data_IF_630692471788
#
_entry.id   IF_630692471788
#
_cell.length_a   1.000
_cell.length_b   1.000
_cell.length_c   1.000
_cell.angle_alpha   90.00
_cell.angle_beta   90.00
_cell.angle_gamma   90.00
#
_symmetry.space_group_name_H-M   'P 1'
#
loop_
_entity.id
_entity.type
_entity.pdbx_description
1 polymer ?
#
# COMPACT_ATOMS: atom_id res chain seq x y z
N UNK A 1 -39.95 -16.02 -3.22
CA UNK A 1 -38.46 -15.93 -2.98
C UNK A 1 -37.90 -16.35 -3.95
N UNK A 2 -37.34 -17.11 -5.29
CA UNK A 2 -36.79 -17.32 -6.21
C UNK A 2 -36.67 -16.12 -7.07
N UNK A 3 -37.62 -14.91 -7.15
CA UNK A 3 -37.70 -13.51 -8.18
C UNK A 3 -36.73 -12.69 -7.32
N UNK A 4 -36.53 -12.75 -5.74
CA UNK A 4 -35.94 -11.92 -4.71
C UNK A 4 -34.37 -12.42 -4.72
N UNK A 5 -33.79 -13.65 -5.04
CA UNK A 5 -32.68 -13.76 -5.34
C UNK A 5 -31.83 -13.41 -6.61
N UNK A 6 -32.63 -13.98 -7.56
CA UNK A 6 -32.53 -13.55 -9.23
C UNK A 6 -32.20 -12.07 -9.12
N UNK A 7 -33.14 -11.11 -8.35
CA UNK A 7 -32.43 -9.74 -8.59
C UNK A 7 -31.50 -9.30 -7.83
N UNK A 8 -31.61 -10.06 -6.45
CA UNK A 8 -30.16 -9.65 -5.79
C UNK A 8 -28.63 -10.14 -6.37
N UNK A 9 -28.72 -11.12 -7.28
CA UNK A 9 -27.60 -11.52 -8.07
C UNK A 9 -27.52 -10.49 -8.70
N UNK A 10 -28.22 -10.37 -9.83
CA UNK A 10 -27.97 -9.24 -10.84
C UNK A 10 -27.36 -8.13 -10.25
N UNK A 11 -28.13 -7.15 -9.22
CA UNK A 11 -27.44 -6.43 -8.41
C UNK A 11 -25.82 -6.32 -7.63
N UNK A 12 -25.20 -7.21 -7.41
CA UNK A 12 -24.47 -7.67 -6.78
C UNK A 12 -23.01 -7.76 -7.86
N UNK A 13 -23.48 -8.55 -8.99
CA UNK A 13 -23.22 -8.61 -10.30
C UNK A 13 -22.34 -7.36 -10.65
N UNK A 14 -23.86 -6.57 -11.04
CA UNK A 14 -23.92 -4.82 -11.36
C UNK A 14 -22.78 -4.24 -10.25
N UNK A 15 -22.96 -4.23 -9.64
CA UNK A 15 -22.26 -3.51 -8.49
C UNK A 15 -20.31 -3.81 -8.71
N UNK A 16 -20.06 -5.20 -8.27
CA UNK A 16 -18.81 -5.51 -8.51
C UNK A 16 -18.61 -5.09 -10.13
N UNK A 17 -19.14 -5.52 -11.24
CA UNK A 17 -18.66 -4.98 -12.39
C UNK A 17 -18.23 -3.70 -12.13
N UNK A 18 -19.57 -2.43 -11.56
CA UNK A 18 -18.69 -1.57 -11.69
C UNK A 18 -17.81 -0.74 -10.85
N UNK A 19 -17.59 -1.79 -9.77
CA UNK A 19 -16.28 -1.21 -9.24
C UNK A 19 -15.57 -1.66 -9.69
N UNK A 20 -15.43 -2.97 -10.30
CA UNK A 20 -13.77 -3.52 -10.92
C UNK A 20 -13.71 -2.68 -12.46
N UNK A 21 -14.70 -2.50 -12.75
CA UNK A 21 -14.34 -1.79 -14.32
C UNK A 21 -13.55 -0.81 -14.80
N UNK A 22 -12.08 -1.25 -14.74
CA UNK A 22 -10.99 -0.38 -15.26
C UNK A 22 -11.25 0.22 -16.81
N UNK A 23 -10.99 1.40 -17.43
CA UNK A 23 -10.69 1.41 -18.34
C UNK A 23 -9.41 0.47 -19.35
N UNK A 24 -9.42 0.19 -20.22
CA UNK A 24 -7.92 -0.71 -20.38
C UNK A 24 -6.90 0.11 -20.48
N UNK A 25 -6.97 1.62 -21.15
CA UNK A 25 -5.60 2.60 -20.85
C UNK A 25 -5.01 2.80 -19.33
N UNK A 26 -5.79 2.32 -18.79
CA UNK A 26 -5.76 2.78 -17.16
C UNK A 26 -5.16 1.52 -16.28
N UNK A 27 -5.40 0.37 -16.91
CA UNK A 27 -4.43 -0.83 -16.74
C UNK A 27 -3.03 -0.94 -16.90
N UNK A 28 -2.68 -0.09 -18.40
CA UNK A 28 -2.21 -0.30 -19.04
C UNK A 28 -0.56 0.41 -17.69
N UNK A 29 -1.21 1.52 -17.53
CA UNK A 29 -0.34 2.88 -16.43
C UNK A 29 -0.50 1.97 -14.79
N UNK A 30 -1.55 1.20 -14.63
CA UNK A 30 -1.46 0.55 -13.20
C UNK A 30 -0.46 -0.76 -14.02
N UNK A 31 -0.56 -1.17 -14.46
CA UNK A 31 0.92 -2.26 -14.92
C UNK A 31 2.30 -1.35 -14.95
N UNK A 32 2.60 -0.57 -15.50
CA UNK A 32 3.38 0.36 -15.92
C UNK A 32 4.38 0.67 -14.50
N UNK A 33 3.18 1.37 -13.60
CA UNK A 33 3.50 1.61 -12.10
C UNK A 33 3.97 1.05 -11.46
N UNK A 34 3.55 -0.35 -11.75
CA UNK A 34 3.62 -1.29 -10.29
C UNK A 34 4.86 -2.30 -10.61
N UNK A 35 5.08 -2.52 -11.95
CA UNK A 35 6.73 -3.46 -12.71
C UNK A 35 7.75 -2.58 -12.60
N UNK A 36 7.40 -1.32 -12.78
CA UNK A 36 8.98 -0.06 -12.22
C UNK A 36 9.02 -0.24 -10.76
N UNK A 37 7.90 0.24 -10.28
CA UNK A 37 8.35 0.19 -8.73
C UNK A 37 8.61 -0.99 -8.22
N UNK A 38 8.38 -2.10 -8.42
CA UNK A 38 9.15 -3.05 -7.58
C UNK A 38 10.02 -3.96 -8.01
N UNK A 39 10.18 -3.20 -9.54
CA UNK A 39 11.73 -3.93 -10.40
C UNK A 39 12.77 -3.00 -9.46
N UNK A 40 12.75 -1.08 -9.16
CA UNK A 40 13.61 -0.19 -9.24
C UNK A 40 13.81 -1.30 -7.19
N UNK A 41 12.53 -1.64 -6.52
CA UNK A 41 12.75 -2.35 -5.63
C UNK A 41 13.63 -3.89 -5.54
N UNK A 42 13.27 -4.47 -6.51
CA UNK A 42 13.94 -5.63 -6.67
C UNK A 42 15.67 -5.57 -6.71
N UNK A 43 15.42 -4.73 -7.80
CA UNK A 43 17.15 -4.27 -8.29
C UNK A 43 18.18 -3.90 -7.37
N UNK A 44 17.47 -2.53 -6.39
CA UNK A 44 18.36 -2.12 -5.78
C UNK A 44 18.73 -2.89 -4.10
N UNK A 45 17.29 -3.55 -3.63
CA UNK A 45 17.39 -4.40 -2.79
C UNK A 45 18.42 -5.51 -2.95
N UNK A 46 18.18 -6.33 -3.79
CA UNK A 46 18.82 -7.49 -3.96
C UNK A 46 20.65 -7.38 -3.80
N UNK A 47 21.44 -6.03 -4.11
CA UNK A 47 22.46 -5.45 -3.97
C UNK A 47 22.66 -5.89 -2.23
N UNK A 48 21.74 -5.56 -1.45
CA UNK A 48 21.74 -5.40 0.00
C UNK A 48 21.43 -6.71 0.77
N UNK A 49 20.75 -7.45 0.35
CA UNK A 49 19.71 -8.41 1.14
C UNK A 49 19.57 -9.51 0.73
N UNK A 50 20.16 -10.80 1.22
CA UNK A 50 19.91 -11.92 0.65
C UNK A 50 18.57 -12.31 -0.12
N UNK A 51 18.68 -13.29 -0.67
CA UNK A 51 17.69 -13.70 -2.12
C UNK A 51 16.16 -14.08 -0.83
N UNK A 52 16.54 -15.09 0.04
CA UNK A 52 15.07 -14.73 0.91
C UNK A 52 14.34 -13.69 1.31
N UNK A 53 15.02 -12.82 1.88
CA UNK A 53 14.66 -11.53 2.42
C UNK A 53 13.94 -10.60 1.96
N UNK A 54 14.67 -11.02 0.34
CA UNK A 54 14.16 -9.84 -0.70
C UNK A 54 12.53 -10.18 -1.42
N UNK A 55 12.71 -11.95 -1.52
CA UNK A 55 11.70 -12.45 -1.67
C UNK A 55 10.57 -11.70 -1.02
N UNK A 56 10.67 -11.71 0.35
CA UNK A 56 9.53 -11.38 1.60
C UNK A 56 9.29 -10.17 1.40
N UNK A 57 10.03 -9.01 1.32
CA UNK A 57 10.17 -7.81 1.38
C UNK A 57 8.95 -7.56 -0.36
N UNK A 58 9.17 -8.18 -1.33
CA UNK A 58 8.75 -8.11 -2.52
C UNK A 58 7.06 -7.97 -2.11
N UNK A 59 7.17 -8.90 -1.42
CA UNK A 59 6.03 -9.58 -1.04
C UNK A 59 5.12 -8.46 -0.47
N UNK A 60 5.21 -7.59 0.42
CA UNK A 60 5.34 -6.82 1.28
C UNK A 60 5.10 -5.56 0.16
N UNK A 61 5.59 -5.13 -0.36
CA UNK A 61 5.77 -4.14 -1.39
C UNK A 61 5.22 -4.47 -2.64
N UNK A 62 4.71 -5.57 -2.85
CA UNK A 62 4.35 -6.14 -3.89
C UNK A 62 2.39 -5.84 -3.74
N UNK A 63 1.93 -6.67 -2.13
CA UNK A 63 0.64 -5.69 -1.68
C UNK A 63 0.54 -4.40 -2.25
N UNK A 64 1.16 -3.39 -1.51
CA UNK A 64 1.63 -2.18 -1.57
C UNK A 64 1.47 -1.21 -2.92
N UNK A 65 1.76 -2.25 -3.85
CA UNK A 65 1.86 -1.76 -5.21
C UNK A 65 0.36 -2.06 -5.90
N UNK A 66 -0.44 -2.72 -5.45
CA UNK A 66 -1.58 -3.53 -5.71
C UNK A 66 -2.53 -2.16 -5.21
N UNK A 67 -2.27 -1.58 -3.76
CA UNK A 67 -3.56 -0.26 -3.65
C UNK A 67 -2.82 0.83 -4.44
N UNK A 68 -1.34 1.20 -4.32
CA UNK A 68 -0.67 2.62 -4.89
C UNK A 68 -1.15 2.51 -5.87
N UNK A 69 -0.90 1.49 -7.14
CA UNK A 69 -1.03 1.66 -9.02
C UNK A 69 -2.43 1.43 -8.61
N UNK A 70 -2.93 0.44 -8.60
CA UNK A 70 -4.18 -0.52 -9.01
C UNK A 70 -5.97 -0.02 -8.44
N UNK A 71 -5.66 0.60 -7.19
CA UNK A 71 -6.24 1.08 -6.23
C UNK A 71 -6.40 3.09 -5.76
N UNK A 72 -6.02 3.42 -6.84
CA UNK A 72 -4.81 4.56 -6.35
C UNK A 72 -5.80 5.64 -5.37
N UNK A 73 -7.07 5.44 -5.87
CA UNK A 73 -8.30 6.58 -5.30
C UNK A 73 -8.93 6.21 -3.79
N UNK A 74 -8.49 4.37 -3.37
CA UNK A 74 -8.38 3.97 -2.07
C UNK A 74 -7.79 4.96 -0.92
N UNK A 75 -8.76 5.25 0.01
CA UNK A 75 -8.21 5.61 1.36
C UNK A 75 -6.96 5.18 1.93
N UNK A 76 -6.77 3.60 1.70
CA UNK A 76 -5.57 2.49 2.19
C UNK A 76 -4.63 2.83 1.22
N UNK A 77 -4.62 3.24 -0.24
CA UNK A 77 -3.53 3.85 -0.80
C UNK A 77 -3.14 4.77 -0.39
N UNK A 78 -3.23 6.13 -0.08
CA UNK A 78 -2.82 7.22 -0.05
C UNK A 78 -1.51 7.46 1.02
N UNK A 79 -0.99 8.52 0.35
CA UNK A 79 0.51 8.56 0.91
C UNK A 79 0.89 8.74 2.42
N UNK A 80 -0.37 9.31 3.29
CA UNK A 80 -0.30 8.86 4.53
C UNK A 80 -0.29 7.62 4.96
N UNK A 81 -0.95 7.02 4.46
CA UNK A 81 -1.24 5.44 5.07
C UNK A 81 -0.28 4.84 4.58
N UNK A 82 0.63 4.67 3.49
CA UNK A 82 1.59 4.27 2.96
C UNK A 82 2.60 4.23 3.52
N UNK A 83 3.03 5.57 4.29
CA UNK A 83 4.03 5.88 4.39
C UNK A 83 4.10 5.57 6.16
N UNK A 84 2.80 6.15 6.83
CA UNK A 84 2.59 5.75 8.29
C UNK A 84 2.75 4.16 8.52
N UNK A 85 1.80 3.50 7.56
CA UNK A 85 1.41 2.39 8.05
C UNK A 85 3.08 1.59 7.71
N UNK A 86 3.70 1.54 6.71
CA UNK A 86 5.45 0.65 6.54
C UNK A 86 6.39 1.09 7.96
N UNK A 87 6.12 2.66 8.14
CA UNK A 87 7.03 3.35 9.27
C UNK A 87 6.47 2.52 11.21
N UNK A 88 5.05 2.45 11.10
CA UNK A 88 4.80 2.18 12.59
C UNK A 88 4.76 0.56 12.86
N UNK A 89 4.66 0.03 11.53
CA UNK A 89 4.68 -1.37 11.93
C UNK A 89 5.87 -1.91 11.56
N UNK A 90 7.44 -1.03 11.27
CA UNK A 90 8.34 -1.27 10.69
C UNK A 90 9.28 -1.82 12.77
N UNK A 91 8.61 -0.29 13.38
CA UNK A 91 9.09 0.10 14.41
C UNK A 91 8.71 -1.32 15.45
N UNK A 92 7.08 -1.23 15.64
CA UNK A 92 6.86 -2.16 16.34
C UNK A 92 7.17 -3.61 16.13
N UNK A 93 7.53 -3.99 14.78
CA UNK A 93 8.12 -5.07 14.36
C UNK A 93 9.45 -5.78 15.14
N UNK A 94 10.81 -4.99 14.62
CA UNK A 94 11.77 -4.98 15.47
C UNK A 94 11.69 -4.72 16.52
N UNK A 95 10.58 -3.95 17.61
CA UNK A 95 10.16 -3.73 19.07
C UNK A 95 9.85 -5.49 19.46
N UNK A 96 9.33 -6.39 19.19
CA UNK A 96 8.52 -7.24 19.34
C UNK A 96 9.28 -8.04 18.92
N UNK A 97 10.44 -8.24 17.82
CA UNK A 97 11.54 -9.02 17.57
C UNK A 97 12.46 -9.09 18.80
N UNK A 98 12.84 -8.10 18.84
CA UNK A 98 13.86 -7.73 20.14
C UNK A 98 13.24 -8.22 21.24
N UNK A 99 12.08 -8.13 22.04
CA UNK A 99 11.77 -8.99 23.19
C UNK A 99 11.49 -10.34 23.25
N UNK A 100 11.19 -10.40 22.00
CA UNK A 100 10.06 -11.97 21.82
C UNK A 100 10.84 -12.66 21.13
N UNK A 101 11.90 -12.41 20.12
CA UNK A 101 12.66 -12.89 18.50
C UNK A 101 12.67 -14.57 18.98
N UNK A 102 12.64 -15.35 20.40
CA UNK A 102 13.07 -16.20 20.90
C UNK A 102 11.86 -17.35 20.25
N UNK A 103 10.57 -16.74 20.76
CA UNK A 103 9.80 -17.56 20.50
C UNK A 103 8.58 -17.23 19.15
N UNK A 104 8.86 -17.67 18.18
CA UNK A 104 8.90 -16.99 16.56
C UNK A 104 7.87 -16.66 16.44
N UNK A 105 6.81 -18.09 16.65
CA UNK A 105 5.69 -17.50 16.34
C UNK A 105 4.27 -16.78 17.21
N UNK A 106 4.72 -16.53 18.24
CA UNK A 106 4.32 -15.61 19.32
C UNK A 106 4.83 -13.96 19.01
N UNK A 107 5.96 -14.01 18.63
CA UNK A 107 6.37 -12.66 18.41
C UNK A 107 5.76 -12.44 16.64
N UNK A 108 5.59 -13.08 15.85
CA UNK A 108 5.08 -13.06 14.56
C UNK A 108 3.58 -12.94 14.47
N UNK A 109 2.89 -13.16 15.37
CA UNK A 109 1.15 -13.06 15.67
C UNK A 109 1.19 -11.86 16.37
N UNK A 110 1.97 -10.87 17.65
CA UNK A 110 2.17 -10.05 18.16
C UNK A 110 2.59 -8.98 17.42
N UNK A 111 3.98 -9.18 16.65
CA UNK A 111 4.18 -7.83 15.52
C UNK A 111 3.32 -7.58 14.66
N UNK A 112 2.40 -8.49 14.23
CA UNK A 112 1.26 -8.18 12.95
C UNK A 112 0.21 -7.80 13.52
N UNK A 113 -0.31 -8.03 15.13
CA UNK A 113 -1.57 -7.63 15.60
C UNK A 113 -1.29 -6.08 16.22
N UNK A 114 -0.32 -5.95 16.95
CA UNK A 114 -0.25 -4.57 17.34
C UNK A 114 0.07 -3.73 16.45
N UNK A 115 0.65 -4.28 14.79
CA UNK A 115 1.01 -2.99 14.26
C UNK A 115 -0.63 -2.73 13.63
N UNK A 116 -1.48 -3.76 13.42
CA UNK A 116 -2.62 -3.42 12.84
C UNK A 116 -3.12 -2.63 13.76
N UNK A 117 -3.22 -2.90 15.29
CA UNK A 117 -3.45 -1.96 16.22
C UNK A 117 -3.19 -0.75 16.46
N UNK A 118 -1.86 -0.49 16.09
CA UNK A 118 -1.49 1.12 16.09
C UNK A 118 -1.55 1.99 15.30
N UNK A 119 -1.93 1.01 13.70
CA UNK A 119 -2.08 1.50 12.59
C UNK A 119 -3.92 1.81 12.58
N UNK A 120 -4.41 1.71 13.11
CA UNK A 120 -6.09 2.16 13.59
C UNK A 120 -5.85 2.75 14.34
N UNK A 121 -5.13 3.13 14.91
CA UNK A 121 -5.03 3.97 16.72
C UNK A 121 -4.48 5.70 15.31
N UNK A 122 -3.45 5.12 14.65
CA UNK A 122 -2.75 6.68 14.11
C UNK A 122 -2.90 6.90 13.00
N UNK A 123 -4.73 6.43 12.49
CA UNK A 123 -5.55 6.32 11.00
C UNK A 123 -4.64 6.01 9.68
N UNK A 124 -3.87 5.45 9.85
CA UNK A 124 -2.54 5.16 8.49
C UNK A 124 -2.70 3.82 8.51
N UNK A 125 -3.93 3.25 8.28
CA UNK A 125 -4.02 1.73 7.93
C UNK A 125 -3.35 1.42 6.20
N UNK A 126 -2.73 0.12 6.62
CA UNK A 126 -2.30 -0.04 5.10
C UNK A 126 -1.34 -1.32 5.66
N UNK A 127 -2.46 -1.84 4.62
CA UNK A 127 -1.95 -3.63 5.13
C UNK A 127 -0.82 -4.40 4.69
N UNK A 128 -0.54 -3.93 3.80
CA UNK A 128 0.96 -4.18 3.53
C UNK A 128 2.26 -4.34 4.50
N UNK A 129 1.96 -2.71 5.25
CA UNK A 129 2.32 -2.64 7.17
C UNK A 129 2.24 -3.99 7.94
N UNK A 130 1.67 -4.52 7.70
CA UNK A 130 1.31 -5.67 8.59
C UNK A 130 2.51 -6.81 8.18
N UNK A 131 2.54 -7.15 6.88
CA UNK A 131 3.91 -7.90 6.05
C UNK A 131 5.11 -6.95 6.48
N UNK A 132 4.91 -5.92 6.56
CA UNK A 132 6.30 -5.87 6.86
C UNK A 132 7.03 -5.87 8.21
N UNK A 133 5.48 -5.28 9.39
CA UNK A 133 6.49 -5.57 10.87
C UNK A 133 6.21 -7.47 10.86
N UNK A 134 5.77 -9.10 10.23
CA UNK A 134 6.02 -9.89 10.40
C UNK A 134 7.71 -10.12 9.77
N UNK A 135 7.93 -9.27 8.57
CA UNK A 135 9.27 -9.81 8.05
C UNK A 135 10.66 -8.82 9.01
N UNK A 136 10.22 -8.30 10.19
CA UNK A 136 11.58 -7.27 11.04
C UNK A 136 11.50 -8.79 11.87
N UNK A 137 10.32 -10.16 12.10
CA UNK A 137 10.49 -10.90 13.14
C UNK A 137 11.29 -12.21 12.69
N UNK A 138 10.47 -12.62 11.24
CA UNK A 138 10.71 -13.99 9.90
C UNK A 138 11.80 -14.03 9.42
N UNK A 139 12.74 -12.76 9.30
CA UNK A 139 13.41 -12.29 7.92
C UNK A 139 14.60 -12.89 8.59
N UNK A 140 16.22 -13.31 7.75
CA UNK A 140 17.10 -13.46 8.02
C UNK A 140 17.97 -13.12 9.18
N UNK A 141 18.54 -13.40 9.67
CA UNK A 141 19.86 -13.40 10.64
C UNK A 141 20.68 -11.18 10.24
N UNK A 142 20.08 -11.32 8.96
CA UNK A 142 20.87 -9.96 8.09
C UNK A 142 19.62 -8.95 8.42
N UNK A 143 18.58 -9.33 8.44
CA UNK A 143 17.28 -8.27 8.59
C UNK A 143 17.05 -8.12 10.27
N UNK A 144 16.85 -9.89 11.05
CA UNK A 144 17.16 -9.49 12.69
C UNK A 144 18.39 -8.41 13.31
N UNK A 145 19.41 -8.96 12.61
CA UNK A 145 21.00 -7.44 12.89
C UNK A 145 20.60 -5.88 12.54
N UNK A 146 19.87 -6.12 11.35
CA UNK A 146 19.92 -4.09 11.21
C UNK A 146 19.20 -3.95 12.57
N UNK A 147 18.22 -4.28 13.58
CA UNK A 147 17.58 -3.74 14.47
C UNK A 147 16.77 -2.72 13.96
N UNK A 148 16.53 -1.34 14.69
CA UNK A 148 16.15 -0.02 14.15
C UNK A 148 16.53 0.41 12.63
N UNK A 149 17.59 -0.07 12.05
CA UNK A 149 17.82 0.35 11.00
C UNK A 149 17.27 0.06 9.99
N UNK A 150 16.43 -1.42 9.92
CA UNK A 150 15.79 -1.98 9.31
C UNK A 150 14.20 -0.95 9.15
N UNK A 151 14.18 -0.10 9.66
CA UNK A 151 13.20 1.25 9.84
C UNK A 151 13.48 2.30 8.48
N UNK A 152 14.69 2.72 8.21
CA UNK A 152 15.37 3.32 7.52
C UNK A 152 15.67 2.52 6.29
N UNK A 153 16.73 1.47 6.37
CA UNK A 153 16.34 0.46 5.41
C UNK A 153 16.25 -0.87 5.50
N UNK A 154 15.04 -1.86 5.03
CA UNK A 154 14.92 -1.45 3.36
C UNK A 154 13.37 -0.71 3.37
N UNK A 155 12.89 -0.52 4.51
CA UNK A 155 11.54 -0.11 4.62
C UNK A 155 11.14 1.02 4.29
N UNK A 156 11.68 2.51 4.76
CA UNK A 156 11.61 3.92 4.62
C UNK A 156 12.09 3.94 2.78
N UNK A 157 13.27 3.20 2.30
CA UNK A 157 13.66 3.49 1.16
C UNK A 157 12.92 2.89 0.15
N UNK A 158 12.23 1.62 0.12
CA UNK A 158 11.35 1.26 -0.53
C UNK A 158 9.95 1.71 -0.92
N UNK A 159 9.61 2.30 0.59
CA UNK A 159 8.44 3.05 0.40
C UNK A 159 8.17 4.03 -0.60
N UNK A 160 9.61 5.15 -0.39
CA UNK A 160 9.76 6.60 -0.79
C UNK A 160 10.19 6.00 -2.72
N UNK A 161 10.69 4.92 -2.55
CA UNK A 161 10.83 4.72 -4.09
C UNK A 161 9.79 4.20 -4.51
N UNK A 162 8.18 3.35 -3.97
CA UNK A 162 7.41 3.05 -4.55
C UNK A 162 6.28 3.89 -4.71
N UNK A 163 6.19 5.67 -3.45
CA UNK A 163 5.75 6.93 -3.28
C UNK A 163 6.19 7.69 -4.54
N UNK A 164 7.33 7.65 -5.28
CA UNK A 164 8.00 8.22 -6.36
C UNK A 164 7.53 8.26 -7.52
N UNK A 165 7.42 6.40 -7.60
CA UNK A 165 7.17 6.03 -8.91
C UNK A 165 5.22 6.06 -8.93
N UNK A 166 4.64 5.83 -7.67
CA UNK A 166 3.39 6.23 -7.55
C UNK A 166 3.07 7.75 -8.23
N UNK A 167 3.43 8.98 -7.95
CA UNK A 167 3.03 10.05 -7.92
C UNK A 167 4.01 10.38 -9.48
N UNK A 168 4.64 9.91 -10.27
CA UNK A 168 4.86 10.12 -11.67
C UNK A 168 3.79 9.21 -12.11
N UNK A 169 3.60 8.00 -12.63
CA UNK A 169 2.49 6.77 -13.15
C UNK A 169 0.94 7.52 -12.75
N UNK A 170 0.80 7.44 -11.67
CA UNK A 170 -0.56 8.26 -11.33
C UNK A 170 -1.16 9.49 -11.77
N UNK A 171 -0.49 10.49 -12.21
CA UNK A 171 -0.51 11.48 -12.52
C UNK A 171 -0.34 11.92 -14.16
N UNK A 172 -0.12 10.85 -14.78
CA UNK A 172 0.17 11.20 -16.29
C UNK A 172 -0.71 11.64 -17.03
N UNK A 173 -2.31 10.98 -16.72
CA UNK A 173 -3.11 10.78 -17.26
C UNK A 173 -4.36 11.98 -16.60
N UNK A 174 -5.02 12.42 -17.29
CA UNK A 174 -6.36 13.50 -16.34
C UNK A 174 -7.22 12.85 -15.88
N UNK A 175 -7.38 11.68 -15.58
CA UNK A 175 -8.68 10.42 -15.33
C UNK A 175 -7.65 9.86 -14.07
N UNK A 176 -6.36 9.26 -13.52
CA UNK A 176 -5.11 9.53 -12.65
C UNK A 176 -5.27 10.59 -11.75
N UNK A 177 -5.41 10.67 -10.68
CA UNK A 177 -4.63 11.83 -9.70
C UNK A 177 -4.45 10.84 -8.24
N UNK A 178 -3.50 11.32 -7.92
CA UNK A 178 -2.84 10.38 -6.84
C UNK A 178 -1.44 11.50 -5.86
N UNK A 179 -1.84 12.57 -4.90
CA UNK A 179 -2.97 11.52 -4.00
C UNK A 179 -4.16 12.02 -4.26
N UNK A 180 -5.59 11.57 -3.65
CA UNK A 180 -6.92 11.63 -4.37
C UNK A 180 -7.58 13.04 -3.66
N UNK A 181 -6.97 13.48 -2.29
CA UNK A 181 -7.12 14.10 -1.77
C UNK A 181 -5.80 15.43 -1.84
N UNK A 182 -6.00 16.61 -2.15
CA UNK A 182 -5.27 17.67 -2.18
C UNK A 182 -4.16 18.13 -0.80
N UNK A 183 -5.38 17.57 0.04
CA UNK A 183 -4.72 18.02 1.42
C UNK A 183 -3.15 17.35 1.53
N UNK A 184 -2.78 16.46 1.55
CA UNK A 184 -1.48 16.40 1.40
C UNK A 184 -0.08 17.59 0.37
N UNK A 185 -0.74 17.25 -0.52
CA UNK A 185 0.10 18.41 -1.57
C UNK A 185 0.00 19.73 -1.25
N UNK A 186 -1.09 20.08 -0.48
CA UNK A 186 -0.92 21.72 0.72
C UNK A 186 -0.08 21.61 1.53
N UNK A 187 -0.08 20.09 2.28
CA UNK A 187 0.98 19.77 3.45
C UNK A 187 2.59 20.07 2.62
N UNK A 188 2.99 19.86 1.38
CA UNK A 188 3.99 19.96 0.95
C UNK A 188 4.20 21.38 0.20
N UNK A 189 3.21 22.31 -0.08
CA UNK A 189 2.98 23.35 -0.66
C UNK A 189 4.15 23.22 -2.40
N UNK A 190 3.67 22.27 -2.98
CA UNK A 190 4.35 22.15 -4.11
C UNK A 190 3.56 21.97 -5.70
N UNK A 191 2.19 22.18 -5.06
CA UNK A 191 1.64 22.33 -6.85
C UNK A 191 0.35 23.54 -6.00
N UNK A 192 -0.33 24.26 -7.07
CA UNK A 192 -1.80 25.12 -6.52
C UNK A 192 -2.72 24.11 -7.35
N UNK A 193 -3.69 23.65 -6.42
CA UNK A 193 -4.59 22.46 -6.84
C UNK A 193 -5.69 23.24 -7.48
N UNK A 194 -5.66 22.51 -8.70
CA UNK A 194 -7.45 22.83 -9.52
C UNK A 194 -8.59 22.60 -8.64
N UNK A 195 -9.57 23.50 -8.66
CA UNK A 195 -11.00 23.26 -8.00
C UNK A 195 -11.61 21.73 -8.75
N UNK A 196 -11.76 21.02 -7.86
CA UNK A 196 -12.56 20.05 -8.12
C UNK A 196 -13.67 19.65 -9.14
N UNK A 197 -13.22 19.30 -10.31
CA UNK A 197 -14.40 19.13 -11.29
C UNK A 197 -15.42 17.63 -10.34
N UNK A 198 -16.11 18.51 -10.28
CA UNK A 198 -17.53 18.21 -9.84
C UNK A 198 -17.78 16.62 -10.90
N UNK A 199 -17.09 15.41 -9.95
CA UNK A 199 -17.20 14.40 -11.13
C UNK A 199 -18.74 13.64 -10.51
N UNK A 200 -19.03 13.85 -9.52
CA UNK A 200 -20.61 13.54 -8.63
C UNK A 200 -21.91 13.96 -9.32
N UNK A 201 -21.47 14.92 -10.50
CA UNK A 201 -22.74 15.05 -11.20
C UNK A 201 -23.03 14.48 -12.35
N UNK A 202 -22.34 13.32 -12.70
CA UNK A 202 -22.78 12.20 -13.26
C UNK A 202 -24.14 11.09 -12.66
N UNK A 203 -23.96 10.90 -11.47
CA UNK A 203 -25.08 9.95 -11.03
C UNK A 203 -26.54 10.51 -10.67
N UNK A 204 -27.08 12.00 -11.45
CA UNK A 204 -28.35 12.49 -11.12
C UNK A 204 -28.87 12.48 -12.36
N UNK A 205 -28.59 11.77 -13.56
CA UNK A 205 -29.44 11.25 -14.54
C UNK A 205 -29.29 10.25 -15.02
N UNK A 206 -30.53 9.06 -14.39
CA UNK A 206 -30.51 7.55 -14.72
C UNK A 206 -31.91 8.02 -13.09
N UNK A 207 -32.43 8.24 -12.90
CA UNK A 207 -33.92 7.60 -12.30
C UNK A 207 -34.84 8.33 -13.53
#
# INVERSE_FOLDING_TARGET
MKKNIKRGYRIGRYIVYKETSVEPKELIWSFLGSFIGIACIGIIQNQYLDQSDNILLIGSFGATGVLIYGAIHSPLAQPRNLIGGHLISAVIGVTVCQFLGDILWLAAALSVSLSILAMQFSKTLHPPGGATALIAVIGSEKIIGLGYWYIFFPVLSGVTIMLLVALTFNNITPDRQYPANGRFLRMIKLIPWPPAKNRFKKDKKMC
#
